data_IF_277398001271
#
_entry.id   IF_277398001271
#
_cell.length_a   1.000
_cell.length_b   1.000
_cell.length_c   1.000
_cell.angle_alpha   90.00
_cell.angle_beta   90.00
_cell.angle_gamma   90.00
#
_symmetry.space_group_name_H-M   'P 1'
#
loop_
_entity.id
_entity.type
_entity.pdbx_description
1 polymer ?
#
# COMPACT_ATOMS: atom_id res chain seq x y z
N UNK A 1 -20.63 -3.15 18.69
CA UNK A 1 -20.03 -3.04 17.29
C UNK A 1 -19.02 -4.43 17.33
N UNK A 2 -19.70 -5.20 16.39
CA UNK A 2 -19.09 -6.34 15.81
C UNK A 2 -18.18 -6.00 15.16
N UNK A 3 -16.88 -6.23 14.84
CA UNK A 3 -15.70 -6.13 14.20
C UNK A 3 -15.37 -6.59 12.72
N UNK A 4 -16.20 -6.27 11.60
CA UNK A 4 -16.50 -6.92 10.62
C UNK A 4 -14.52 -7.33 10.19
N UNK A 5 -14.22 -8.33 9.75
CA UNK A 5 -13.08 -8.48 9.13
C UNK A 5 -12.76 -7.67 7.46
N UNK A 6 -11.23 -6.85 8.16
CA UNK A 6 -10.99 -6.12 6.16
C UNK A 6 -11.00 -7.46 5.25
N UNK A 7 -11.50 -7.23 4.25
CA UNK A 7 -11.33 -8.21 2.96
C UNK A 7 -9.91 -8.52 2.70
N UNK A 8 -9.48 -9.50 2.25
CA UNK A 8 -8.11 -10.18 1.88
C UNK A 8 -7.61 -9.12 1.06
N UNK A 9 -8.39 -8.39 0.41
CA UNK A 9 -8.01 -7.64 -0.66
C UNK A 9 -7.63 -5.89 -0.32
N UNK A 10 -8.32 -5.50 0.73
CA UNK A 10 -7.91 -4.39 1.43
C UNK A 10 -6.77 -4.42 2.19
N UNK A 11 -6.59 -5.97 2.79
CA UNK A 11 -5.34 -6.02 3.75
C UNK A 11 -3.93 -6.48 2.84
N UNK A 12 -4.35 -6.64 1.16
CA UNK A 12 -3.41 -6.49 0.32
C UNK A 12 -2.92 -5.33 0.01
N UNK A 13 -4.18 -4.39 0.08
CA UNK A 13 -3.29 -2.96 -0.55
C UNK A 13 -3.00 -2.51 0.66
N UNK A 14 -3.37 -2.26 2.06
CA UNK A 14 -2.39 -1.97 2.65
C UNK A 14 -0.94 -2.17 3.02
N UNK A 15 -0.94 -3.41 2.97
CA UNK A 15 0.32 -4.65 3.23
C UNK A 15 1.70 -3.62 2.17
N UNK A 16 0.90 -3.70 0.77
CA UNK A 16 1.58 -3.29 -0.62
C UNK A 16 1.84 -1.39 -0.48
N UNK A 17 1.31 -1.06 0.24
CA UNK A 17 1.73 0.81 0.62
C UNK A 17 2.49 0.70 1.18
N UNK A 18 2.11 0.30 2.69
CA UNK A 18 2.96 0.52 4.04
C UNK A 18 4.32 -0.01 3.78
N UNK A 19 4.29 -1.42 2.96
CA UNK A 19 6.10 -1.97 2.60
C UNK A 19 6.33 -1.18 1.52
N UNK A 20 5.57 -0.43 0.20
CA UNK A 20 6.17 0.31 -0.70
C UNK A 20 6.60 1.88 0.26
N UNK A 21 6.21 2.23 1.01
CA UNK A 21 6.67 3.78 1.64
C UNK A 21 7.86 3.07 2.55
N UNK A 22 7.62 2.20 3.19
CA UNK A 22 8.94 1.69 4.15
C UNK A 22 9.81 1.59 3.21
N UNK A 23 9.87 1.17 2.23
CA UNK A 23 11.01 0.93 0.94
C UNK A 23 11.72 2.59 0.46
N UNK A 24 11.13 2.97 0.52
CA UNK A 24 11.25 5.05 0.08
C UNK A 24 11.79 5.41 1.21
N UNK A 25 11.09 5.19 2.44
CA UNK A 25 12.07 6.06 3.82
C UNK A 25 13.11 5.23 4.31
N UNK A 26 13.35 4.16 4.33
CA UNK A 26 14.35 3.30 4.45
C UNK A 26 15.15 2.49 2.91
N UNK A 27 15.91 3.42 2.97
CA UNK A 27 16.67 2.82 1.70
C UNK A 27 17.59 1.83 2.12
N UNK A 28 17.15 0.73 2.55
CA UNK A 28 17.59 -0.66 2.79
C UNK A 28 19.03 -1.05 1.85
N UNK A 29 18.88 -0.87 0.77
CA UNK A 29 20.04 -1.02 -0.32
C UNK A 29 21.23 -0.45 0.07
N UNK A 30 21.04 0.79 1.31
CA UNK A 30 22.40 1.21 1.59
C UNK A 30 22.65 0.22 3.13
N UNK A 31 22.52 -0.33 3.32
CA UNK A 31 23.07 -1.48 4.54
C UNK A 31 23.83 -2.35 3.78
N UNK A 32 24.02 -2.87 2.45
CA UNK A 32 24.22 -3.53 1.34
C UNK A 32 25.91 -3.26 1.18
N UNK A 33 26.20 -2.19 1.92
CA UNK A 33 27.83 -1.62 1.52
C UNK A 33 28.71 -2.43 1.35
N UNK A 34 28.92 -3.27 2.34
CA UNK A 34 30.04 -4.61 2.06
C UNK A 34 29.80 -5.21 1.55
N UNK A 35 28.78 -5.92 0.62
CA UNK A 35 28.43 -6.99 -0.46
C UNK A 35 28.85 -6.61 -1.50
N UNK A 36 28.51 -4.94 -2.03
CA UNK A 36 28.43 -4.57 -3.38
C UNK A 36 29.03 -3.10 -2.88
N UNK A 37 30.33 -3.12 -3.84
CA UNK A 37 30.49 -1.78 -3.65
C UNK A 37 30.07 -0.76 -4.45
N UNK A 38 29.66 0.04 -4.39
CA UNK A 38 28.43 1.02 -5.06
C UNK A 38 29.34 1.73 -6.28
N UNK A 39 30.12 1.18 -7.06
CA UNK A 39 30.73 2.25 -7.58
C UNK A 39 30.18 2.15 -9.54
N UNK A 40 29.21 1.78 -9.67
CA UNK A 40 28.36 2.38 -10.86
C UNK A 40 27.34 2.98 -11.20
N UNK A 41 26.57 2.72 -10.25
CA UNK A 41 25.38 4.29 -10.22
C UNK A 41 25.15 5.18 -8.74
N UNK A 42 25.85 4.73 -7.81
CA UNK A 42 25.65 5.64 -6.70
C UNK A 42 24.47 6.09 -6.13
N UNK A 43 24.23 7.68 -6.50
CA UNK A 43 23.05 8.07 -5.82
C UNK A 43 22.22 8.07 -7.43
N UNK A 44 22.36 8.44 -8.50
CA UNK A 44 21.49 8.25 -9.34
C UNK A 44 20.65 6.93 -9.55
N UNK A 45 20.99 5.71 -8.84
CA UNK A 45 21.03 4.29 -8.47
C UNK A 45 19.80 4.71 -7.47
N UNK A 46 20.30 5.33 -6.34
CA UNK A 46 18.46 5.63 -5.55
C UNK A 46 17.85 6.10 -6.20
N UNK A 47 18.24 7.24 -6.60
CA UNK A 47 16.70 8.18 -7.22
C UNK A 47 16.04 6.82 -8.11
N UNK A 48 16.71 6.58 -9.14
CA UNK A 48 16.51 5.19 -10.18
C UNK A 48 15.14 4.63 -9.09
N UNK A 49 15.69 3.97 -8.43
CA UNK A 49 15.23 2.75 -7.23
C UNK A 49 14.12 3.47 -6.65
N UNK A 50 13.82 4.84 -6.10
CA UNK A 50 13.06 4.85 -5.10
C UNK A 50 11.83 6.09 -6.30
N UNK A 51 12.38 6.42 -7.76
CA UNK A 51 11.57 6.46 -8.43
C UNK A 51 10.61 5.26 -9.06
N UNK A 52 11.03 4.08 -9.10
CA UNK A 52 10.43 3.04 -9.29
C UNK A 52 9.62 2.27 -8.28
N UNK A 53 9.88 2.07 -6.73
CA UNK A 53 8.82 1.88 -5.93
C UNK A 53 7.52 2.86 -6.41
N UNK A 54 8.20 4.16 -6.29
CA UNK A 54 7.00 5.05 -6.14
C UNK A 54 6.44 4.92 -7.23
N UNK A 55 6.51 4.57 -8.67
CA UNK A 55 5.49 4.13 -9.59
C UNK A 55 4.85 3.26 -9.28
N UNK A 56 5.43 2.02 -9.13
CA UNK A 56 4.52 1.19 -8.41
C UNK A 56 3.45 1.28 -7.40
N UNK A 57 3.82 2.38 -6.61
CA UNK A 57 2.52 2.42 -5.38
C UNK A 57 1.60 3.38 -6.15
N UNK A 58 2.16 4.28 -7.26
CA UNK A 58 1.08 5.19 -7.79
C UNK A 58 0.11 3.98 -8.95
N UNK A 59 0.76 3.07 -9.30
CA UNK A 59 0.04 1.71 -10.11
C UNK A 59 -1.06 1.05 -9.13
N UNK A 60 -0.40 0.44 -7.57
CA UNK A 60 -1.37 0.03 -7.19
C UNK A 60 -2.24 0.81 -6.68
N UNK A 61 -2.31 2.20 -6.36
CA UNK A 61 -3.09 3.47 -5.56
C UNK A 61 -4.64 3.76 -7.12
N UNK A 62 -3.64 3.49 -8.22
CA UNK A 62 -4.93 3.44 -9.45
C UNK A 62 -5.54 2.38 -9.85
N UNK A 63 -5.11 1.37 -9.52
CA UNK A 63 -5.71 -0.36 -9.52
C UNK A 63 -6.78 -0.17 -7.96
N UNK A 64 -6.52 0.41 -7.09
CA UNK A 64 -7.03 0.54 -5.72
C UNK A 64 -8.13 1.21 -5.46
N UNK A 65 -8.12 2.44 -6.13
CA UNK A 65 -8.62 3.10 -6.95
C UNK A 65 -10.34 2.69 -8.19
N UNK A 66 -9.68 2.35 -9.06
CA UNK A 66 -10.75 1.32 -9.98
C UNK A 66 -11.34 0.29 -9.00
N UNK A 67 -11.11 -0.53 -8.26
CA UNK A 67 -11.41 -1.65 -7.52
C UNK A 67 -12.62 -1.04 -6.64
N UNK A 68 -12.83 0.69 -5.96
CA UNK A 68 -13.37 1.12 -4.90
C UNK A 68 -12.99 0.86 -3.85
N UNK A 69 -11.80 0.74 -3.55
CA UNK A 69 -11.15 0.29 -1.95
C UNK A 69 -11.22 1.48 -1.31
N UNK A 70 -12.18 1.19 0.65
CA UNK A 70 -12.42 2.05 0.60
C UNK A 70 -13.79 2.90 0.77
N UNK A 71 -14.69 1.92 -0.12
CA UNK A 71 -16.24 2.56 -0.14
C UNK A 71 -17.06 1.07 0.37
N UNK A 72 -17.69 1.84 1.52
CA UNK A 72 -18.89 0.50 2.43
C UNK A 72 -19.36 -0.23 1.28
N UNK A 73 -19.41 -1.69 1.41
CA UNK A 73 -20.04 -3.11 0.46
C UNK A 73 -21.43 -2.67 0.56
N UNK A 74 -22.55 -2.83 -0.28
CA UNK A 74 -23.71 -2.54 -0.70
C UNK A 74 -24.60 -3.75 0.82
N UNK A 75 -23.77 -4.35 1.38
CA UNK A 75 -24.40 -5.41 2.26
C UNK A 75 -24.04 -4.85 3.52
N UNK A 76 -22.66 -4.60 4.10
CA UNK A 76 -22.21 -2.88 4.97
C UNK A 76 -23.23 -2.09 5.04
N UNK A 77 -23.90 -1.24 3.70
CA UNK A 77 -24.97 -0.07 4.17
C UNK A 77 -26.45 -1.33 4.89
N UNK A 78 -26.42 -1.78 4.20
CA UNK A 78 -27.66 -3.10 4.05
C UNK A 78 -27.92 -2.66 5.99
N UNK A 79 -26.42 -3.86 6.24
CA UNK A 79 -26.65 -4.18 7.88
C UNK A 79 -27.20 -2.65 8.37
N UNK A 80 -26.48 -1.67 8.17
CA UNK A 80 -26.58 -0.13 9.08
C UNK A 80 -27.69 0.34 8.80
N UNK A 81 -28.31 0.53 8.09
CA UNK A 81 -30.00 0.83 8.06
C UNK A 81 -30.96 -0.31 8.57
N UNK A 82 -30.82 -1.18 8.55
CA UNK A 82 -31.60 -2.23 9.68
C UNK A 82 -30.82 -1.93 11.04
N UNK A 83 -30.04 -1.47 11.43
CA UNK A 83 -29.83 -1.69 13.13
C UNK A 83 -30.31 0.27 12.73
N UNK A 84 -30.17 1.25 12.26
CA UNK A 84 -30.84 2.69 12.18
C UNK A 84 -32.08 2.61 12.54
N UNK A 85 -32.93 1.53 11.87
CA UNK A 85 -34.44 1.53 11.30
C UNK A 85 -34.75 0.80 12.99
N UNK A 86 -33.90 0.26 13.66
CA UNK A 86 -34.44 -0.92 14.78
C UNK A 86 -33.95 0.08 16.25
N UNK A 87 -33.04 1.17 16.44
CA UNK A 87 -33.05 2.58 17.37
C UNK A 87 -33.95 3.51 17.41
#
# INVERSE_FOLDING_TARGET
MARKTPTPLTITYWAIIIAGLAALQFPGILFYHDVAEPRIFGMPFIYGFNALIWLILCVVLFIAYRTRWGRPRPEELADEFDEEAAS
#
